data_IF_627571145869
#
_entry.id   IF_627571145869
#
_cell.length_a   1.000
_cell.length_b   1.000
_cell.length_c   1.000
_cell.angle_alpha   90.00
_cell.angle_beta   90.00
_cell.angle_gamma   90.00
#
_symmetry.space_group_name_H-M   'P 1'
#
loop_
_entity.id
_entity.type
_entity.pdbx_description
1 polymer ?
#
# COMPACT_ATOMS: atom_id res chain seq x y z
N UNK A 1 -0.67 16.80 -15.70
CA UNK A 1 -1.77 16.29 -15.69
C UNK A 1 -2.23 15.88 -14.14
N UNK A 2 -3.45 15.68 -13.82
CA UNK A 2 -3.37 15.90 -12.45
C UNK A 2 -4.19 14.54 -12.06
N UNK A 3 -4.18 13.57 -11.04
CA UNK A 3 -5.01 12.54 -10.58
C UNK A 3 -5.70 12.56 -9.48
N UNK A 4 -5.79 13.94 -9.00
CA UNK A 4 -6.92 14.46 -8.11
C UNK A 4 -7.18 15.80 -8.58
N UNK A 5 -8.93 16.01 -7.83
CA UNK A 5 -9.26 17.08 -8.41
C UNK A 5 -9.26 18.50 -7.88
N UNK A 6 -9.16 18.33 -6.39
CA UNK A 6 -8.02 19.43 -6.39
C UNK A 6 -7.06 19.77 -6.42
N UNK A 7 -6.20 19.56 -7.35
CA UNK A 7 -4.77 19.55 -7.79
C UNK A 7 -5.24 19.68 -9.04
N UNK A 8 -6.07 19.86 -9.74
CA UNK A 8 -6.63 20.14 -10.82
C UNK A 8 -7.11 21.41 -11.05
N UNK A 9 -8.39 21.55 -10.01
CA UNK A 9 -9.08 23.22 -10.00
C UNK A 9 -7.72 23.95 -9.61
N UNK A 10 -6.46 23.74 -8.97
CA UNK A 10 -5.53 24.64 -8.63
C UNK A 10 -4.51 24.84 -8.98
N UNK A 11 -4.41 24.28 -10.48
CA UNK A 11 -3.25 23.78 -11.57
C UNK A 11 -3.10 24.86 -11.86
N UNK A 12 -1.51 25.46 -11.74
CA UNK A 12 -1.19 26.86 -12.21
C UNK A 12 -0.28 26.54 -13.89
N UNK A 13 -0.54 25.25 -14.21
CA UNK A 13 0.18 24.91 -15.51
C UNK A 13 -1.23 24.21 -16.47
N UNK A 14 -1.46 24.76 -17.82
CA UNK A 14 -2.09 24.12 -18.89
C UNK A 14 -2.61 22.24 -18.41
N UNK A 15 -2.79 21.85 -18.11
CA UNK A 15 -3.02 20.06 -18.12
C UNK A 15 -4.67 19.90 -17.62
N UNK A 16 -4.80 18.44 -17.87
CA UNK A 16 -5.90 17.62 -17.78
C UNK A 16 -5.80 16.59 -16.84
N UNK A 17 -7.08 16.03 -16.31
CA UNK A 17 -7.44 14.76 -15.74
C UNK A 17 -7.10 13.91 -16.21
N UNK A 18 -5.87 12.50 -15.24
CA UNK A 18 -5.55 11.35 -15.94
C UNK A 18 -7.04 10.38 -15.88
N UNK A 19 -7.17 9.79 -17.17
CA UNK A 19 -8.22 9.00 -17.63
C UNK A 19 -8.38 7.98 -16.07
N UNK A 20 -9.38 7.95 -15.47
CA UNK A 20 -10.16 7.60 -14.23
C UNK A 20 -9.90 5.79 -14.57
N UNK A 21 -9.99 5.21 -15.46
CA UNK A 21 -9.89 3.96 -15.46
C UNK A 21 -7.97 3.99 -15.43
N UNK A 22 -7.12 4.37 -15.53
CA UNK A 22 -5.94 4.04 -15.05
C UNK A 22 -5.60 4.42 -13.65
N UNK A 23 -6.48 5.86 -13.34
CA UNK A 23 -6.32 6.00 -11.59
C UNK A 23 -6.92 4.80 -11.10
N UNK A 24 -7.65 4.01 -11.57
CA UNK A 24 -8.38 3.10 -10.70
C UNK A 24 -7.90 1.71 -10.70
N UNK A 25 -6.76 1.63 -12.04
CA UNK A 25 -5.74 0.19 -12.10
C UNK A 25 -5.14 0.68 -11.47
N UNK A 26 -4.11 1.43 -10.99
CA UNK A 26 -2.96 1.71 -10.06
C UNK A 26 -3.04 1.82 -8.58
N UNK A 27 -4.80 1.66 -8.13
CA UNK A 27 -4.52 1.86 -7.19
C UNK A 27 -5.06 0.43 -6.31
N UNK A 28 -4.22 -0.10 -5.33
CA UNK A 28 -4.74 -1.63 -5.02
C UNK A 28 -5.90 -1.92 -4.40
N UNK A 29 -6.55 -0.67 -3.87
CA UNK A 29 -7.48 -0.24 -2.92
C UNK A 29 -8.66 -1.04 -3.70
N UNK A 30 -8.43 -0.52 -5.10
CA UNK A 30 -9.96 -0.96 -5.61
C UNK A 30 -9.93 -2.63 -5.81
N UNK A 31 -9.16 -3.38 -5.77
CA UNK A 31 -8.89 -5.16 -6.09
C UNK A 31 -8.69 -5.75 -4.65
N UNK A 32 -9.02 -5.50 -3.87
CA UNK A 32 -8.80 -6.01 -2.42
C UNK A 32 -9.94 -7.18 -2.18
N UNK A 33 -11.31 -7.19 -3.01
CA UNK A 33 -11.91 -7.68 -2.93
C UNK A 33 -12.01 -8.78 -3.99
N UNK A 34 -10.38 -8.77 -5.02
CA UNK A 34 -10.53 -9.76 -6.22
C UNK A 34 -10.52 -10.88 -5.46
N UNK A 35 -11.30 -12.29 -5.77
CA UNK A 35 -11.15 -13.76 -5.74
C UNK A 35 -9.68 -14.17 -6.20
N UNK A 36 -8.98 -13.66 -7.06
CA UNK A 36 -7.68 -13.99 -7.54
C UNK A 36 -7.09 -13.53 -6.60
N UNK A 37 -7.23 -12.37 -6.08
CA UNK A 37 -5.89 -11.74 -5.49
C UNK A 37 -5.78 -12.75 -4.54
N UNK A 38 -4.20 -12.42 -4.01
CA UNK A 38 -3.33 -12.78 -3.13
C UNK A 38 -3.95 -12.86 -1.47
N UNK A 39 -4.04 -14.10 -1.21
CA UNK A 39 -4.37 -14.32 0.48
C UNK A 39 -3.77 -14.24 1.65
N UNK A 40 -2.23 -14.12 1.52
CA UNK A 40 -1.40 -13.80 2.51
C UNK A 40 -0.50 -12.18 1.81
N UNK A 41 -0.43 -10.98 3.20
CA UNK A 41 0.11 -10.06 2.91
C UNK A 41 0.84 -10.03 3.79
N UNK A 42 2.26 -9.39 3.91
CA UNK A 42 3.15 -9.09 4.56
C UNK A 42 3.36 -7.00 4.20
N UNK A 43 3.06 -6.49 5.25
CA UNK A 43 3.32 -5.15 5.49
C UNK A 43 4.36 -4.16 6.21
N UNK A 44 5.22 -3.67 5.91
CA UNK A 44 6.37 -2.74 6.55
C UNK A 44 6.30 -1.53 6.27
N UNK A 45 5.84 -0.48 7.08
CA UNK A 45 6.57 0.73 6.81
C UNK A 45 6.90 1.51 8.02
N UNK A 46 8.37 2.02 8.03
CA UNK A 46 9.00 2.37 9.24
C UNK A 46 8.22 3.69 9.74
N UNK A 47 8.87 3.46 11.08
CA UNK A 47 7.98 4.69 12.35
C UNK A 47 8.74 5.87 11.94
N UNK A 48 9.96 5.90 11.13
CA UNK A 48 10.53 7.03 10.60
C UNK A 48 10.67 7.14 8.89
N UNK A 49 9.99 6.45 8.75
CA UNK A 49 9.52 6.78 7.03
C UNK A 49 8.67 7.96 6.97
N UNK A 50 9.03 8.97 6.04
CA UNK A 50 8.03 9.79 5.94
C UNK A 50 7.61 10.65 4.79
N UNK A 51 8.18 9.41 3.89
CA UNK A 51 7.55 9.88 2.63
C UNK A 51 6.17 9.63 1.88
N UNK A 52 5.50 8.96 3.07
CA UNK A 52 3.96 9.23 2.72
C UNK A 52 3.43 9.26 4.23
N UNK A 53 2.00 9.48 4.36
CA UNK A 53 1.19 9.67 6.04
C UNK A 53 1.30 7.43 6.18
N UNK A 54 1.76 7.10 7.54
CA UNK A 54 1.75 5.81 7.99
C UNK A 54 0.17 5.47 7.72
N UNK A 55 -0.64 6.28 7.17
CA UNK A 55 -2.04 6.58 7.71
C UNK A 55 -2.50 5.38 6.01
N UNK A 56 -1.56 5.54 5.02
CA UNK A 56 -1.59 4.86 3.58
C UNK A 56 -2.01 3.07 3.70
N UNK A 57 -0.44 2.63 4.34
CA UNK A 57 -0.49 1.73 4.55
C UNK A 57 -0.92 1.03 5.69
N UNK A 58 -1.28 1.65 6.96
CA UNK A 58 -2.39 1.01 7.58
C UNK A 58 -4.10 0.44 6.86
N UNK A 59 -4.31 1.57 6.31
CA UNK A 59 -5.67 2.01 5.70
C UNK A 59 -5.92 0.34 4.87
N UNK A 60 -4.64 0.30 3.76
CA UNK A 60 -4.55 -1.28 2.89
C UNK A 60 -4.70 -2.23 3.86
N UNK A 61 -3.77 -2.29 4.98
CA UNK A 61 -4.09 -3.51 5.77
C UNK A 61 -4.92 -3.83 6.46
N UNK A 62 -6.32 -2.80 6.78
CA UNK A 62 -7.59 -2.72 7.54
C UNK A 62 -8.32 -3.36 6.30
N UNK A 63 -7.96 -2.45 5.44
CA UNK A 63 -9.28 -3.03 4.84
C UNK A 63 -9.08 -4.66 4.09
N UNK A 64 -7.59 -4.64 3.45
CA UNK A 64 -7.60 -6.35 3.72
C UNK A 64 -8.07 -7.33 4.57
N UNK A 65 -7.75 -6.65 5.84
CA UNK A 65 -8.37 -7.73 6.96
C UNK A 65 -10.09 -7.66 6.73
N UNK A 66 -10.27 -6.81 6.48
CA UNK A 66 -11.79 -6.49 6.52
C UNK A 66 -12.54 -7.26 5.88
N UNK A 67 -12.04 -7.62 4.77
CA UNK A 67 -12.08 -9.04 3.46
C UNK A 67 -11.72 -10.58 3.34
N UNK A 68 -10.98 -10.55 4.78
CA UNK A 68 -10.94 -12.12 5.05
C UNK A 68 -9.37 -12.32 4.78
N UNK A 69 -8.48 -11.36 4.47
CA UNK A 69 -7.16 -11.55 4.07
C UNK A 69 -6.31 -11.77 4.94
N UNK A 70 -5.15 -12.77 4.51
CA UNK A 70 -4.26 -12.71 6.33
C UNK A 70 -3.53 -11.57 5.80
N UNK A 71 -2.92 -10.54 7.11
CA UNK A 71 -2.17 -9.54 6.97
C UNK A 71 -1.53 -9.79 8.08
N UNK A 72 -0.08 -9.68 7.52
CA UNK A 72 1.45 -9.41 8.63
C UNK A 72 1.32 -8.07 8.55
N UNK A 73 1.24 -6.91 9.65
CA UNK A 73 1.30 -5.54 9.20
C UNK A 73 2.25 -5.21 10.46
N UNK A 74 3.03 -4.36 10.41
CA UNK A 74 4.32 -3.41 11.35
C UNK A 74 4.64 -2.69 11.19
N UNK A 75 5.31 -1.69 11.97
CA UNK A 75 5.88 -0.46 11.69
C UNK A 75 7.07 -0.35 12.61
N UNK A 76 7.71 -0.59 11.74
CA UNK A 76 9.78 -1.53 12.45
C UNK A 76 9.61 0.18 13.14
N UNK A 77 10.45 0.24 14.25
CA UNK A 77 10.64 1.28 14.89
C UNK A 77 12.23 2.12 14.28
N UNK A 78 12.32 3.23 14.15
CA UNK A 78 13.28 3.97 13.41
C UNK A 78 13.73 3.62 12.81
N UNK A 79 13.03 2.57 11.84
CA UNK A 79 13.86 2.24 10.18
C UNK A 79 12.71 3.66 9.01
N UNK A 80 13.54 4.37 8.72
CA UNK A 80 13.20 5.65 7.30
C UNK A 80 12.23 4.72 6.40
N UNK A 81 12.99 5.20 4.88
CA UNK A 81 12.43 5.01 3.99
C UNK A 81 13.26 4.12 3.66
N UNK A 82 12.84 2.46 3.58
CA UNK A 82 13.84 1.37 3.00
C UNK A 82 13.29 0.05 3.18
N UNK A 83 13.33 -0.95 2.38
CA UNK A 83 12.95 -1.92 2.36
C UNK A 83 13.93 -3.07 2.52
N UNK A 84 13.92 -4.30 2.53
CA UNK A 84 14.84 -5.39 2.92
C UNK A 84 15.52 -5.70 3.95
N UNK A 85 15.30 -4.61 4.92
CA UNK A 85 16.28 -4.45 6.88
C UNK A 85 15.60 -5.68 7.34
N UNK A 86 14.71 -6.72 7.32
CA UNK A 86 14.26 -7.64 8.40
C UNK A 86 14.08 -9.11 7.23
N UNK A 87 15.12 -9.44 6.87
CA UNK A 87 15.08 -10.22 5.45
C UNK A 87 14.95 -11.73 6.91
N UNK A 88 15.25 -12.32 7.67
CA UNK A 88 15.10 -13.03 8.37
C UNK A 88 13.89 -13.32 8.77
N UNK A 89 13.19 -12.50 9.25
CA UNK A 89 11.72 -12.60 9.74
C UNK A 89 11.07 -12.26 8.15
N UNK A 90 11.63 -12.09 6.98
CA UNK A 90 10.58 -11.90 5.90
C UNK A 90 10.85 -13.73 5.22
N UNK A 91 12.06 -14.46 5.67
CA UNK A 91 12.02 -15.71 5.55
C UNK A 91 11.02 -16.54 6.45
N UNK A 92 11.13 -16.22 7.43
CA UNK A 92 10.38 -17.06 8.53
C UNK A 92 9.09 -16.69 7.92
N UNK A 93 8.20 -15.77 7.72
CA UNK A 93 6.84 -15.95 7.46
C UNK A 93 6.77 -16.41 6.07
N UNK A 94 7.78 -16.55 4.82
CA UNK A 94 7.25 -17.26 3.86
C UNK A 94 7.32 -18.08 4.42
N UNK A 95 8.20 -19.06 5.01
CA UNK A 95 8.22 -20.24 5.32
C UNK A 95 6.85 -21.12 6.33
N UNK A 96 6.40 -19.82 7.01
CA UNK A 96 4.63 -19.95 7.96
C UNK A 96 3.92 -20.20 7.07
N UNK A 97 4.17 -19.99 5.30
CA UNK A 97 2.90 -19.90 4.65
C UNK A 97 3.30 -20.85 3.39
N UNK A 98 4.48 -21.07 3.62
CA UNK A 98 4.28 -22.24 2.13
C UNK A 98 4.65 -23.83 2.49
N UNK A 99 4.96 -24.17 3.86
CA UNK A 99 5.35 -25.19 4.07
C UNK A 99 4.29 -26.14 4.69
#
# INVERSE_FOLDING_TARGET
>A
MSYGIYALERSTAKGGMVDAHIIKMMNAMNYVENPKAAEHWRIRVGTSDRDTSHAISALLAIKLNMVGKQVDYATPWGVPHAGDYDLDELFKWADSIAK
#
